data_IF_384348427328
#
_entry.id   IF_384348427328
#
_cell.length_a   1.000
_cell.length_b   1.000
_cell.length_c   1.000
_cell.angle_alpha   90.00
_cell.angle_beta   90.00
_cell.angle_gamma   90.00
#
_symmetry.space_group_name_H-M   'P 1'
#
loop_
_entity.id
_entity.type
_entity.pdbx_description
1 polymer ?
#
# COMPACT_ATOMS: atom_id res chain seq x y z
N UNK A 1 13.94 42.20 -12.02
CA UNK A 1 15.24 43.17 -11.97
C UNK A 1 15.62 42.50 -10.61
N UNK A 2 16.62 41.72 -10.62
CA UNK A 2 17.26 41.22 -9.64
C UNK A 2 18.57 41.89 -9.37
N UNK A 3 18.77 42.67 -8.50
CA UNK A 3 19.92 43.79 -8.24
C UNK A 3 21.02 42.99 -7.75
N UNK A 4 21.81 42.58 -8.49
CA UNK A 4 23.10 42.17 -7.77
C UNK A 4 23.96 43.25 -6.82
N UNK A 5 24.03 42.78 -6.03
CA UNK A 5 24.75 43.82 -4.64
C UNK A 5 26.40 43.69 -5.71
N UNK A 6 27.51 44.74 -6.23
CA UNK A 6 28.46 44.59 -6.84
C UNK A 6 29.20 44.40 -5.33
N UNK A 7 30.00 43.92 -5.45
CA UNK A 7 31.63 43.45 -4.59
C UNK A 7 32.11 45.05 -4.08
N UNK A 8 32.06 45.17 -2.95
CA UNK A 8 32.69 46.38 -1.97
C UNK A 8 34.84 46.18 -1.90
N UNK A 9 35.07 45.48 -3.34
CA UNK A 9 36.65 45.76 -2.60
C UNK A 9 36.96 47.31 -2.25
N UNK A 10 37.47 47.03 -1.30
CA UNK A 10 38.42 48.10 -0.41
C UNK A 10 39.28 48.07 -1.05
N UNK A 11 39.72 49.60 -1.68
CA UNK A 11 41.04 49.90 -2.35
C UNK A 11 41.51 50.73 -1.70
N UNK A 12 42.64 50.24 -1.04
CA UNK A 12 43.67 50.76 -0.01
C UNK A 12 45.15 50.41 -0.83
N UNK A 13 45.48 51.26 -2.08
CA UNK A 13 46.44 51.03 -2.51
C UNK A 13 48.20 51.93 -1.97
N UNK A 14 48.96 50.96 -1.46
CA UNK A 14 50.39 51.19 -0.95
C UNK A 14 50.84 50.27 -1.76
N UNK A 15 51.63 50.81 -2.81
CA UNK A 15 53.28 50.70 -3.24
C UNK A 15 53.74 48.88 -3.69
N UNK A 16 53.70 48.96 -5.48
CA UNK A 16 54.60 48.29 -5.75
C UNK A 16 54.96 46.66 -5.80
N UNK A 17 54.10 45.99 -6.79
CA UNK A 17 54.42 44.72 -7.03
C UNK A 17 53.38 43.48 -6.54
N UNK A 18 52.00 43.71 -6.33
CA UNK A 18 51.10 42.06 -6.12
C UNK A 18 50.79 41.35 -7.21
N UNK A 19 51.58 40.34 -7.54
CA UNK A 19 51.34 39.35 -8.16
C UNK A 19 50.00 38.84 -7.81
N UNK A 20 49.10 38.53 -8.85
CA UNK A 20 47.63 38.16 -8.71
C UNK A 20 47.73 36.54 -8.60
N UNK A 21 47.58 36.12 -7.49
CA UNK A 21 47.17 35.06 -6.90
C UNK A 21 45.89 34.82 -7.35
N UNK A 22 45.30 34.61 -8.08
CA UNK A 22 44.13 33.83 -8.46
C UNK A 22 44.00 32.35 -7.46
N UNK A 23 43.73 32.50 -6.47
CA UNK A 23 43.08 31.85 -5.85
C UNK A 23 41.97 31.72 -6.11
N UNK A 24 41.97 30.60 -7.04
CA UNK A 24 40.59 29.85 -8.20
C UNK A 24 40.50 29.13 -6.48
N UNK A 25 39.06 30.16 -6.20
CA UNK A 25 37.79 30.01 -4.85
C UNK A 25 37.10 28.17 -5.57
N UNK A 26 37.83 26.99 -5.37
CA UNK A 26 37.34 25.81 -5.47
C UNK A 26 36.01 25.80 -5.17
N UNK A 27 34.98 26.17 -5.65
CA UNK A 27 33.89 26.34 -5.46
C UNK A 27 33.60 24.74 -4.67
N UNK A 28 34.02 24.39 -3.49
CA UNK A 28 34.19 23.20 -2.78
C UNK A 28 32.86 23.61 -1.59
N UNK A 29 32.11 24.17 -2.07
CA UNK A 29 30.78 23.55 -1.09
C UNK A 29 30.06 22.14 -0.92
N UNK A 30 31.69 21.86 -0.02
CA UNK A 30 31.94 20.57 0.56
C UNK A 30 30.88 20.47 1.93
N UNK A 31 29.61 20.19 1.26
CA UNK A 31 28.60 19.48 1.93
C UNK A 31 29.38 17.80 1.86
N UNK A 32 30.24 17.49 2.98
CA UNK A 32 30.29 16.14 3.01
C UNK A 32 29.28 15.18 2.41
N UNK A 33 29.35 14.48 1.49
CA UNK A 33 28.39 13.29 0.84
C UNK A 33 28.52 12.37 1.78
N UNK A 34 27.85 12.61 3.37
CA UNK A 34 27.77 11.47 4.27
C UNK A 34 26.62 10.76 3.22
N UNK A 35 27.38 9.66 2.70
CA UNK A 35 26.44 8.36 2.27
C UNK A 35 25.32 7.86 3.29
N UNK A 36 23.89 8.81 2.87
CA UNK A 36 23.16 8.45 3.91
C UNK A 36 22.64 7.01 3.92
N UNK A 37 23.50 6.49 4.90
CA UNK A 37 23.94 5.11 5.00
C UNK A 37 22.19 5.38 6.06
N UNK A 38 21.46 4.37 5.71
CA UNK A 38 19.85 4.28 6.45
C UNK A 38 20.64 3.67 8.49
N UNK A 39 20.74 4.39 9.02
CA UNK A 39 21.81 3.90 10.59
C UNK A 39 20.36 2.86 10.99
N UNK A 40 21.13 1.23 10.68
CA UNK A 40 20.23 0.19 11.28
C UNK A 40 19.66 0.39 12.44
N UNK A 41 19.09 0.49 13.25
CA UNK A 41 18.35 1.05 14.72
C UNK A 41 17.92 -0.70 15.13
N UNK A 42 18.63 -0.80 16.45
CA UNK A 42 18.18 -1.89 17.01
C UNK A 42 16.80 -2.18 17.71
N UNK A 43 15.49 -2.85 17.11
CA UNK A 43 14.54 -2.65 17.63
C UNK A 43 14.17 -3.94 18.16
N UNK A 44 13.71 -3.12 19.64
CA UNK A 44 13.25 -4.35 21.10
C UNK A 44 11.78 -4.07 21.07
N UNK A 45 11.08 -3.09 20.61
CA UNK A 45 9.82 -3.30 21.16
C UNK A 45 8.89 -4.35 19.92
N UNK A 46 8.09 -5.07 20.17
CA UNK A 46 7.36 -6.30 19.99
C UNK A 46 6.20 -5.73 18.95
N UNK A 47 5.52 -4.74 19.32
CA UNK A 47 4.78 -3.66 18.05
C UNK A 47 5.44 -3.50 16.78
N UNK A 48 6.43 -3.53 16.56
CA UNK A 48 7.16 -2.99 14.95
C UNK A 48 7.35 -4.27 14.29
N UNK A 49 6.95 -5.45 15.03
CA UNK A 49 6.49 -6.26 13.81
C UNK A 49 5.49 -6.71 13.16
N UNK A 50 4.30 -5.42 13.32
CA UNK A 50 2.97 -5.83 13.11
C UNK A 50 3.85 -4.98 11.47
N UNK A 51 3.50 -5.40 10.15
CA UNK A 51 4.48 -5.22 8.84
C UNK A 51 3.52 -3.85 8.34
N UNK A 52 2.09 -3.44 9.10
CA UNK A 52 1.63 -1.84 9.00
C UNK A 52 1.45 -0.63 10.23
N UNK A 53 2.32 -1.36 11.28
CA UNK A 53 3.02 -0.44 12.73
C UNK A 53 3.18 0.83 12.56
N UNK A 54 4.13 1.27 11.30
CA UNK A 54 4.10 2.86 10.81
C UNK A 54 3.16 3.24 9.88
N UNK A 55 2.10 2.54 9.77
CA UNK A 55 1.37 2.97 8.46
C UNK A 55 -0.21 3.64 9.54
N UNK A 56 -0.22 2.76 10.45
CA UNK A 56 -1.05 3.29 12.06
C UNK A 56 -0.69 4.34 12.61
N UNK A 57 0.36 4.30 12.66
CA UNK A 57 1.13 5.55 13.62
C UNK A 57 1.25 7.02 12.84
N UNK A 58 1.12 6.72 11.34
CA UNK A 58 1.25 7.70 10.62
C UNK A 58 -0.33 8.09 10.44
N UNK A 59 -1.25 7.45 10.53
CA UNK A 59 -2.31 7.98 10.73
C UNK A 59 -2.98 8.37 11.50
N UNK A 60 -2.04 8.29 12.49
CA UNK A 60 -3.25 8.57 14.10
C UNK A 60 -2.03 10.81 14.39
N UNK A 61 -1.11 10.70 13.40
CA UNK A 61 -0.18 11.87 13.24
C UNK A 61 -1.23 12.92 13.53
N UNK A 62 -1.69 14.20 14.20
CA UNK A 62 -2.92 15.47 13.68
C UNK A 62 -1.84 15.84 12.38
N UNK A 63 -2.81 16.93 11.67
CA UNK A 63 -2.68 17.28 10.67
C UNK A 63 -2.05 19.17 10.89
N UNK A 64 -0.81 19.20 11.54
CA UNK A 64 -0.62 20.30 12.31
C UNK A 64 0.99 20.57 11.44
N UNK A 65 1.41 22.35 11.16
CA UNK A 65 1.95 22.97 10.61
C UNK A 65 3.65 21.69 10.53
N UNK A 66 4.12 20.86 11.60
CA UNK A 66 4.61 19.99 11.47
C UNK A 66 4.44 18.71 11.26
N UNK A 67 3.42 18.25 10.51
CA UNK A 67 2.74 16.83 9.87
C UNK A 67 4.12 16.43 8.90
N UNK A 68 4.79 17.35 8.44
CA UNK A 68 5.35 16.51 7.51
C UNK A 68 6.55 16.38 7.79
N UNK A 69 7.00 16.80 8.81
CA UNK A 69 8.02 16.51 9.62
C UNK A 69 8.11 15.32 10.80
N UNK A 70 7.16 15.29 11.41
CA UNK A 70 7.04 14.22 12.08
C UNK A 70 6.91 12.82 11.45
N UNK A 71 6.31 12.61 9.69
CA UNK A 71 6.24 11.66 9.02
C UNK A 71 7.48 11.64 8.48
N UNK A 72 8.34 12.81 8.69
CA UNK A 72 9.82 12.25 8.10
C UNK A 72 10.64 11.68 8.76
N UNK A 73 10.09 11.90 10.26
CA UNK A 73 10.96 11.35 11.78
C UNK A 73 10.46 9.71 11.70
N UNK A 74 9.14 9.41 11.40
CA UNK A 74 8.49 8.07 11.70
C UNK A 74 9.33 7.52 10.17
N UNK A 75 9.52 8.44 8.89
CA UNK A 75 9.47 7.06 7.96
C UNK A 75 11.51 6.77 8.10
N UNK A 76 12.06 7.81 8.88
CA UNK A 76 13.74 7.30 9.42
C UNK A 76 13.38 6.25 10.03
N UNK A 77 12.81 6.43 11.09
CA UNK A 77 12.52 4.83 12.14
C UNK A 77 12.30 3.70 11.33
N UNK A 78 11.18 3.76 10.60
CA UNK A 78 10.47 2.54 9.73
C UNK A 78 11.94 1.74 8.90
N UNK A 79 12.75 2.68 8.48
CA UNK A 79 13.83 2.17 7.34
C UNK A 79 14.29 2.20 7.79
N UNK A 80 15.44 2.46 9.36
CA UNK A 80 16.11 2.61 10.72
C UNK A 80 15.90 0.63 10.93
N UNK A 81 14.61 0.51 11.25
CA UNK A 81 14.08 -0.59 11.73
C UNK A 81 13.79 -1.88 10.88
N UNK A 82 13.58 -1.40 9.57
CA UNK A 82 13.13 -2.44 8.46
C UNK A 82 13.87 -3.72 8.63
N UNK A 83 15.78 -3.87 8.47
CA UNK A 83 16.47 -4.94 8.34
C UNK A 83 16.55 -5.16 9.47
N UNK A 84 15.83 -4.79 10.43
CA UNK A 84 15.83 -6.09 11.64
C UNK A 84 14.66 -6.79 11.91
N UNK A 85 13.22 -6.25 11.62
CA UNK A 85 11.90 -6.41 10.76
C UNK A 85 12.10 -7.57 10.39
N UNK A 86 12.59 -7.25 8.99
CA UNK A 86 12.43 -8.49 7.89
C UNK A 86 13.41 -10.10 8.37
N UNK A 87 14.22 -9.63 9.23
CA UNK A 87 15.12 -10.82 10.04
C UNK A 87 14.42 -11.76 11.17
N UNK A 88 13.63 -10.88 11.69
CA UNK A 88 12.77 -11.37 13.36
C UNK A 88 11.54 -10.94 13.33
N UNK A 89 11.12 -10.42 12.58
CA UNK A 89 9.71 -10.03 12.47
C UNK A 89 8.10 -11.33 12.65
N UNK A 90 8.58 -11.84 11.60
CA UNK A 90 7.55 -13.52 11.33
C UNK A 90 7.75 -14.60 12.34
N UNK A 91 8.75 -14.40 12.99
CA UNK A 91 9.36 -15.42 13.99
C UNK A 91 8.92 -14.71 15.02
N UNK A 92 8.61 -13.54 15.27
CA UNK A 92 8.19 -12.57 16.28
C UNK A 92 9.42 -12.56 17.29
N UNK A 93 10.66 -12.47 17.01
CA UNK A 93 11.73 -12.72 17.88
C UNK A 93 12.43 -11.42 18.82
N UNK A 94 11.60 -10.35 17.86
CA UNK A 94 11.94 -8.98 18.26
C UNK A 94 11.26 -8.46 20.03
N UNK A 95 12.16 -8.26 21.11
CA UNK A 95 12.04 -7.84 21.95
C UNK A 95 11.77 -9.45 22.98
N UNK A 96 12.39 -10.61 22.05
CA UNK A 96 12.53 -11.45 23.18
C UNK A 96 13.60 -12.37 23.64
N UNK A 97 13.94 -12.95 24.95
CA UNK A 97 15.13 -13.84 25.08
C UNK A 97 15.25 -15.20 23.92
N UNK A 98 16.37 -15.28 23.77
CA UNK A 98 16.73 -16.53 22.68
C UNK A 98 15.77 -18.17 23.21
N UNK A 99 15.61 -17.86 24.54
CA UNK A 99 15.43 -19.01 25.09
C UNK A 99 13.94 -19.37 25.08
N UNK A 100 13.00 -18.22 24.27
CA UNK A 100 11.54 -17.94 24.30
C UNK A 100 11.08 -18.48 22.95
N UNK A 101 12.02 -18.75 21.78
CA UNK A 101 12.09 -18.69 20.43
C UNK A 101 13.03 -19.99 19.71
N UNK A 102 13.63 -20.18 20.46
CA UNK A 102 14.79 -21.80 20.26
C UNK A 102 13.22 -22.78 20.81
N UNK A 103 13.64 -23.87 20.15
CA UNK A 103 13.17 -25.20 21.33
C UNK A 103 14.08 -25.42 22.42
N UNK A 104 12.91 -25.92 23.59
CA UNK A 104 13.63 -26.33 24.26
C UNK A 104 14.39 -27.65 24.21
N UNK A 105 15.67 -28.12 24.71
CA UNK A 105 16.40 -29.22 24.41
C UNK A 105 16.75 -29.97 25.54
N UNK A 106 16.63 -31.42 26.22
CA UNK A 106 17.63 -31.85 26.72
C UNK A 106 18.91 -32.25 26.74
N UNK A 107 19.91 -31.37 27.11
CA UNK A 107 21.46 -31.00 26.77
C UNK A 107 22.08 -32.36 26.70
N UNK A 108 21.54 -33.46 28.01
CA UNK A 108 21.86 -34.46 28.14
C UNK A 108 21.82 -35.19 27.03
N UNK A 109 20.54 -35.33 26.34
CA UNK A 109 20.60 -36.36 25.09
C UNK A 109 21.49 -36.30 24.11
N UNK A 110 21.57 -37.56 23.23
CA UNK A 110 22.76 -37.93 22.26
C UNK A 110 22.57 -37.24 21.36
N UNK A 111 23.68 -36.79 20.63
CA UNK A 111 23.63 -36.08 19.33
C UNK A 111 23.05 -37.03 18.25
N UNK A 112 22.86 -36.30 17.06
CA UNK A 112 21.83 -36.65 16.03
C UNK A 112 22.20 -37.96 15.50
N UNK A 113 23.83 -38.13 15.07
CA UNK A 113 24.30 -39.04 14.56
C UNK A 113 24.24 -40.54 15.47
N UNK A 114 24.50 -40.19 16.98
CA UNK A 114 24.18 -41.80 18.00
C UNK A 114 22.90 -41.92 18.64
N UNK A 115 21.57 -40.92 17.73
CA UNK A 115 20.67 -41.01 18.52
C UNK A 115 19.78 -42.57 18.31
N UNK A 116 20.14 -43.18 17.25
CA UNK A 116 19.59 -44.45 17.00
C UNK A 116 20.63 -45.98 17.67
N UNK A 117 21.15 -45.54 18.13
CA UNK A 117 22.31 -46.18 19.38
C UNK A 117 21.77 -46.67 20.82
N UNK A 118 22.09 -47.86 20.81
CA UNK A 118 21.52 -48.26 22.50
C UNK A 118 22.01 -47.53 23.41
N UNK A 119 21.82 -46.93 24.36
CA UNK A 119 22.25 -46.56 25.66
C UNK A 119 22.46 -47.04 26.69
N UNK A 120 21.95 -48.11 26.62
CA UNK A 120 21.80 -49.26 28.01
C UNK A 120 23.16 -50.26 27.83
N UNK A 121 23.33 -50.10 29.52
CA UNK A 121 24.71 -50.50 29.94
C UNK A 121 25.91 -49.50 29.39
N UNK A 122 26.12 -48.54 28.76
CA UNK A 122 27.10 -47.59 28.35
C UNK A 122 27.54 -46.35 29.64
N UNK A 123 28.37 -46.60 30.16
CA UNK A 123 29.32 -45.76 31.14
C UNK A 123 28.81 -44.10 31.16
N UNK A 124 28.91 -43.18 32.39
CA UNK A 124 28.01 -41.93 32.16
C UNK A 124 29.30 -41.41 31.75
N UNK A 125 30.48 -41.48 31.43
CA UNK A 125 31.45 -40.58 31.16
C UNK A 125 31.27 -40.98 29.40
N UNK A 126 31.12 -41.71 29.12
CA UNK A 126 31.29 -42.49 27.54
C UNK A 126 29.66 -41.34 26.92
N UNK A 127 28.70 -41.48 28.26
CA UNK A 127 27.02 -40.37 27.57
C UNK A 127 27.43 -39.03 27.36
N UNK A 128 28.30 -38.75 28.52
CA UNK A 128 28.94 -37.36 28.61
C UNK A 128 29.67 -36.77 27.23
N UNK A 129 30.28 -37.64 26.94
CA UNK A 129 30.75 -37.26 25.71
C UNK A 129 30.24 -36.95 24.23
N UNK A 130 29.43 -38.24 24.50
CA UNK A 130 28.26 -38.20 23.30
C UNK A 130 27.07 -37.34 23.02
N UNK A 131 26.74 -36.38 24.48
CA UNK A 131 25.56 -35.94 24.72
C UNK A 131 26.04 -34.52 24.45
N UNK A 132 24.24 -33.66 23.62
CA UNK A 132 24.91 -32.46 22.92
C UNK A 132 25.51 -31.51 23.75
N UNK A 133 25.57 -31.70 24.84
CA UNK A 133 26.33 -30.13 25.68
C UNK A 133 27.82 -30.39 25.10
N UNK A 134 28.42 -31.50 25.19
CA UNK A 134 30.08 -31.36 24.85
C UNK A 134 29.97 -31.38 23.71
N UNK A 135 28.64 -31.35 22.59
CA UNK A 135 28.68 -31.11 21.07
C UNK A 135 29.43 -30.09 20.23
N UNK A 136 29.28 -29.55 19.40
CA UNK A 136 29.39 -28.64 18.61
C UNK A 136 28.08 -27.72 18.59
N UNK A 137 28.05 -26.27 17.71
CA UNK A 137 26.71 -25.76 17.67
C UNK A 137 26.00 -26.86 16.57
N UNK A 138 26.64 -26.90 15.87
CA UNK A 138 25.78 -28.04 14.59
C UNK A 138 24.98 -28.88 15.39
N UNK A 139 25.50 -29.54 16.81
CA UNK A 139 24.52 -30.32 17.22
C UNK A 139 23.12 -29.98 17.99
N UNK A 140 23.56 -28.68 18.91
CA UNK A 140 22.40 -27.78 19.05
C UNK A 140 21.77 -27.44 18.07
N UNK A 141 22.21 -26.98 17.02
CA UNK A 141 21.24 -26.43 15.86
C UNK A 141 20.28 -28.04 15.23
N UNK A 142 21.21 -28.83 14.80
CA UNK A 142 20.13 -30.13 14.82
C UNK A 142 19.26 -30.79 15.37
N UNK A 143 19.24 -30.78 16.77
CA UNK A 143 18.41 -30.94 17.99
C UNK A 143 17.15 -29.45 17.63
N UNK A 144 17.51 -28.82 17.11
CA UNK A 144 16.50 -27.66 17.47
C UNK A 144 16.13 -28.06 15.84
N UNK A 145 16.34 -28.12 14.88
CA UNK A 145 15.84 -28.62 13.63
C UNK A 145 14.79 -29.66 13.79
N UNK A 146 15.15 -30.60 14.80
CA UNK A 146 14.24 -32.48 14.54
C UNK A 146 12.96 -31.64 15.65
N UNK A 147 13.43 -31.10 17.11
CA UNK A 147 12.17 -30.88 17.67
C UNK A 147 11.33 -29.89 17.15
N UNK A 148 11.97 -28.69 16.28
CA UNK A 148 10.51 -28.44 15.14
C UNK A 148 9.92 -28.94 14.28
N UNK A 149 10.74 -29.97 13.81
CA UNK A 149 9.98 -31.07 12.54
C UNK A 149 8.99 -31.94 13.22
N UNK A 150 9.51 -32.55 14.01
CA UNK A 150 8.84 -33.22 15.06
C UNK A 150 7.54 -32.89 15.17
N UNK A 151 6.84 -31.58 15.85
CA UNK A 151 5.95 -30.89 15.66
C UNK A 151 4.72 -30.82 15.24
N UNK A 152 5.65 -31.16 13.36
CA UNK A 152 4.87 -30.51 12.60
C UNK A 152 4.72 -31.66 11.75
N UNK A 153 5.20 -32.66 11.53
CA UNK A 153 5.37 -33.62 10.73
C UNK A 153 4.18 -34.45 10.82
N UNK A 154 4.09 -34.80 9.51
CA UNK A 154 2.70 -36.06 9.37
C UNK A 154 2.85 -37.64 10.40
N UNK A 155 3.80 -38.11 10.07
CA UNK A 155 4.14 -39.63 10.74
C UNK A 155 5.97 -39.85 10.52
N UNK A 156 5.96 -40.64 10.98
CA UNK A 156 7.34 -41.84 11.03
C UNK A 156 8.77 -41.12 9.94
N UNK A 157 8.22 -41.27 8.53
CA UNK A 157 8.88 -41.23 7.60
C UNK A 157 8.70 -40.13 6.96
N UNK A 158 8.01 -38.96 7.05
CA UNK A 158 7.58 -37.79 5.96
C UNK A 158 8.86 -36.89 6.65
N UNK A 159 9.94 -36.87 5.65
CA UNK A 159 11.13 -36.57 5.09
C UNK A 159 11.10 -35.03 4.55
N UNK A 160 10.37 -34.93 3.48
CA UNK A 160 9.89 -34.20 2.45
C UNK A 160 9.08 -33.05 2.33
N UNK A 161 7.98 -33.14 2.76
CA UNK A 161 6.69 -32.63 2.83
C UNK A 161 7.20 -30.97 2.93
N UNK A 162 5.99 -30.53 2.60
CA UNK A 162 6.37 -28.68 2.70
C UNK A 162 6.39 -28.37 3.97
N UNK A 163 5.31 -28.82 5.33
CA UNK A 163 5.39 -28.70 6.53
C UNK A 163 6.57 -29.08 7.28
N UNK A 164 7.42 -30.14 6.88
CA UNK A 164 9.07 -30.30 7.53
C UNK A 164 9.90 -29.62 6.85
N UNK A 165 9.71 -29.14 5.42
CA UNK A 165 10.62 -28.24 4.76
C UNK A 165 10.48 -26.79 5.49
N UNK A 166 9.55 -26.70 5.68
CA UNK A 166 8.96 -24.66 6.77
C UNK A 166 9.36 -25.19 8.20
N UNK A 167 9.70 -26.31 8.73
CA UNK A 167 10.01 -26.52 9.72
C UNK A 167 11.43 -26.63 10.19
N UNK A 168 12.17 -27.10 9.29
CA UNK A 168 13.54 -26.86 9.09
C UNK A 168 14.13 -25.98 8.47
N UNK A 169 13.58 -24.90 7.69
CA UNK A 169 14.00 -23.64 6.90
C UNK A 169 13.54 -22.34 8.49
N UNK A 170 12.72 -22.58 9.53
CA UNK A 170 12.65 -22.14 10.24
C UNK A 170 13.81 -22.40 11.26
N UNK A 171 13.66 -23.60 11.55
CA UNK A 171 15.18 -24.30 12.59
C UNK A 171 16.50 -23.76 11.75
N UNK A 172 16.67 -23.20 11.10
CA UNK A 172 17.68 -22.64 10.36
C UNK A 172 17.88 -21.53 10.18
N UNK A 173 16.71 -20.75 10.32
CA UNK A 173 16.19 -19.25 10.53
C UNK A 173 16.84 -18.79 12.02
N UNK A 174 16.05 -19.43 12.57
CA UNK A 174 16.72 -19.03 14.40
C UNK A 174 18.09 -19.28 14.69
N UNK A 175 18.02 -20.35 14.51
CA UNK A 175 19.75 -21.00 14.65
C UNK A 175 20.73 -20.09 14.15
N UNK A 176 20.64 -19.55 13.15
CA UNK A 176 21.47 -18.20 12.36
C UNK A 176 20.98 -17.00 12.81
N UNK A 177 20.10 -16.76 13.45
CA UNK A 177 19.10 -15.19 13.84
C UNK A 177 19.99 -15.11 14.95
N UNK A 178 20.58 -16.28 16.01
CA UNK A 178 20.72 -16.70 16.95
C UNK A 178 23.04 -16.06 16.94
N UNK A 179 23.05 -17.07 15.79
CA UNK A 179 24.69 -16.80 15.70
C UNK A 179 24.78 -15.36 15.26
N UNK A 180 23.93 -14.57 14.19
CA UNK A 180 24.29 -13.21 14.46
C UNK A 180 23.81 -12.08 15.47
N UNK A 181 23.14 -12.74 16.65
CA UNK A 181 23.53 -11.79 17.99
C UNK A 181 24.37 -11.53 18.93
N UNK A 182 24.90 -13.56 18.65
CA UNK A 182 25.85 -13.45 19.35
C UNK A 182 27.58 -13.08 18.46
N UNK A 183 27.55 -12.88 17.10
CA UNK A 183 28.58 -12.22 16.25
C UNK A 183 28.70 -10.75 16.62
N UNK A 184 29.44 -9.88 17.83
CA UNK A 184 29.29 -8.47 17.89
C UNK A 184 30.25 -7.90 17.31
N UNK A 185 29.38 -8.08 15.85
CA UNK A 185 30.51 -7.62 14.49
C UNK A 185 29.79 -6.38 14.66
N UNK A 186 30.42 -4.74 15.24
CA UNK A 186 29.95 -3.45 14.94
C UNK A 186 31.02 -2.77 14.23
N UNK A 187 30.76 -2.34 13.16
CA UNK A 187 29.22 -1.22 12.78
C UNK A 187 28.74 -2.14 11.81
N UNK A 188 28.80 -3.27 11.82
CA UNK A 188 27.78 -4.12 10.44
C UNK A 188 28.28 -5.82 10.40
N UNK A 189 26.92 -6.12 10.36
CA UNK A 189 26.87 -7.61 10.77
C UNK A 189 27.04 -8.20 9.38
N UNK A 190 27.86 -9.51 10.23
CA UNK A 190 28.57 -10.64 8.74
C UNK A 190 27.63 -10.57 7.60
N UNK A 191 27.85 -10.09 6.75
CA UNK A 191 27.52 -10.05 5.25
C UNK A 191 26.99 -11.70 4.73
N UNK A 192 27.88 -12.22 4.65
CA UNK A 192 28.09 -13.61 4.46
C UNK A 192 27.06 -14.88 5.41
N UNK A 193 26.58 -14.32 6.63
CA UNK A 193 25.80 -15.12 7.09
C UNK A 193 24.53 -14.79 6.83
N UNK A 194 24.07 -13.27 6.63
CA UNK A 194 23.26 -12.47 6.67
C UNK A 194 22.47 -12.29 5.47
N UNK A 195 23.48 -12.58 4.11
CA UNK A 195 22.57 -12.56 3.41
C UNK A 195 21.91 -13.74 2.74
N UNK A 196 22.66 -15.12 3.05
CA UNK A 196 22.06 -16.68 2.90
C UNK A 196 21.01 -16.79 3.75
N UNK A 197 20.69 -16.26 5.00
CA UNK A 197 19.64 -15.69 5.89
C UNK A 197 18.31 -15.14 5.29
N UNK A 198 18.64 -13.89 4.86
CA UNK A 198 17.24 -13.82 3.76
C UNK A 198 16.92 -14.02 2.56
N UNK A 199 17.86 -14.98 1.90
CA UNK A 199 16.93 -16.49 0.95
C UNK A 199 16.66 -17.00 1.95
N UNK A 200 17.05 -17.84 3.23
CA UNK A 200 16.42 -18.71 3.83
C UNK A 200 14.72 -18.09 4.12
N UNK A 201 14.77 -17.03 4.33
CA UNK A 201 13.67 -16.38 4.68
C UNK A 201 12.33 -16.01 3.44
N UNK A 202 12.77 -16.09 1.98
CA UNK A 202 12.50 -15.82 0.96
C UNK A 202 11.74 -17.26 0.95
N UNK A 203 12.67 -18.29 1.18
CA UNK A 203 12.34 -19.51 -0.22
C UNK A 203 11.07 -20.05 1.23
N UNK A 204 11.70 -19.75 3.06
CA UNK A 204 10.34 -19.88 3.56
C UNK A 204 9.03 -19.49 3.48
N UNK A 205 8.93 -17.87 2.99
CA UNK A 205 7.96 -17.56 2.36
C UNK A 205 7.24 -18.00 1.35
N UNK A 206 8.26 -18.82 0.41
CA UNK A 206 7.85 -19.70 -0.81
C UNK A 206 6.78 -20.75 -0.15
N UNK A 207 7.78 -21.53 0.61
CA UNK A 207 7.10 -22.95 1.07
C UNK A 207 5.55 -22.39 1.67
N UNK A 208 5.70 -21.21 2.30
CA UNK A 208 4.26 -21.31 3.16
C UNK A 208 3.00 -20.95 2.16
N UNK A 209 3.59 -20.22 1.27
CA UNK A 209 2.82 -19.89 0.07
C UNK A 209 2.06 -21.18 -0.50
N UNK A 210 3.14 -22.11 -0.93
CA UNK A 210 2.64 -23.15 -1.39
C UNK A 210 1.93 -24.22 -0.60
N UNK A 211 2.32 -24.18 0.41
CA UNK A 211 1.48 -24.62 1.31
C UNK A 211 0.02 -24.16 1.84
N UNK A 212 -0.62 -22.85 1.63
CA UNK A 212 -1.50 -22.64 1.99
C UNK A 212 -2.22 -22.99 0.11
N UNK A 213 -1.57 -23.30 -0.46
CA UNK A 213 -2.82 -23.36 -1.90
C UNK A 213 -2.97 -24.57 -2.16
N UNK A 214 -2.43 -25.66 -1.29
CA UNK A 214 -2.36 -27.07 -1.34
C UNK A 214 -3.37 -27.10 -0.23
N UNK A 215 -2.98 -27.01 0.59
CA UNK A 215 -3.78 -27.29 2.28
C UNK A 215 -3.62 -26.21 3.37
N UNK A 216 -4.67 -25.32 3.22
CA UNK A 216 -5.37 -24.93 4.32
C UNK A 216 -5.20 -25.10 5.58
N UNK A 217 -5.44 -26.20 6.21
CA UNK A 217 -5.66 -27.04 7.37
C UNK A 217 -4.13 -27.08 8.20
N UNK A 218 -3.22 -27.44 6.99
CA UNK A 218 -2.02 -28.04 7.24
C UNK A 218 -1.20 -26.18 7.38
N UNK A 219 -1.55 -25.54 6.43
CA UNK A 219 -1.10 -24.58 6.99
C UNK A 219 -1.23 -23.34 8.12
N UNK A 220 -2.46 -23.55 8.54
CA UNK A 220 -2.91 -23.13 10.23
C UNK A 220 -1.99 -23.88 10.82
N UNK A 221 -1.96 -25.03 11.07
CA UNK A 221 -1.08 -25.65 12.05
C UNK A 221 -0.36 -25.75 12.31
N UNK A 222 0.66 -25.43 10.67
CA UNK A 222 1.95 -24.98 11.11
C UNK A 222 2.13 -23.46 11.57
N UNK A 223 1.66 -22.63 11.03
CA UNK A 223 1.62 -21.34 11.64
C UNK A 223 1.74 -21.71 13.09
N UNK A 224 0.41 -21.86 13.59
CA UNK A 224 0.23 -22.08 14.71
C UNK A 224 1.57 -23.02 15.77
N UNK A 225 1.74 -24.01 15.36
CA UNK A 225 2.91 -24.91 16.00
C UNK A 225 3.95 -24.23 16.12
N UNK A 226 4.84 -23.64 14.92
CA UNK A 226 5.73 -23.23 14.70
C UNK A 226 6.02 -21.66 15.17
N UNK A 227 4.43 -20.84 15.70
CA UNK A 227 4.59 -19.53 15.76
C UNK A 227 4.83 -19.07 15.49
N UNK A 228 4.83 -18.73 13.74
CA UNK A 228 5.09 -17.87 12.82
C UNK A 228 3.81 -17.00 12.22
N UNK A 229 4.22 -15.72 12.40
CA UNK A 229 3.56 -15.07 11.56
C UNK A 229 3.37 -14.64 10.40
N UNK A 230 2.29 -15.07 9.31
CA UNK A 230 2.40 -14.91 8.13
C UNK A 230 1.72 -13.62 7.75
N UNK A 231 2.46 -12.81 6.41
CA UNK A 231 1.95 -11.31 6.03
C UNK A 231 1.63 -11.58 4.68
N UNK A 232 0.37 -11.41 3.52
CA UNK A 232 0.58 -11.34 2.71
C UNK A 232 1.36 -10.17 2.13
N UNK A 233 2.54 -10.39 1.07
CA UNK A 233 3.50 -9.45 0.90
C UNK A 233 1.75 -8.63 -0.13
N UNK A 234 2.25 -7.03 -0.19
CA UNK A 234 1.50 -6.17 -1.08
C UNK A 234 1.65 -6.18 -2.58
N UNK A 235 1.20 -6.49 -3.50
CA UNK A 235 1.24 -6.54 -4.77
C UNK A 235 2.10 -4.99 -5.42
N UNK A 236 2.91 -5.19 -6.88
CA UNK A 236 3.81 -4.18 -7.29
C UNK A 236 2.65 -2.68 -7.35
N UNK A 237 2.08 -2.77 -7.45
CA UNK A 237 0.81 -1.77 -7.57
C UNK A 237 0.54 -1.27 -6.74
N UNK A 238 -0.07 -1.89 -5.29
CA UNK A 238 0.02 -1.62 -3.86
C UNK A 238 1.20 -1.08 -3.09
N UNK A 239 2.62 -1.39 -3.66
CA UNK A 239 3.79 -1.07 -2.86
C UNK A 239 4.24 0.44 -3.20
N UNK A 240 3.98 1.00 -2.19
CA UNK A 240 4.52 2.40 -2.13
C UNK A 240 6.01 2.50 -2.26
N UNK A 241 6.72 3.22 -3.38
CA UNK A 241 8.03 3.79 -3.27
C UNK A 241 8.68 3.49 -2.06
N UNK A 242 9.87 2.75 -1.98
CA UNK A 242 11.05 3.06 -0.70
C UNK A 242 11.26 4.55 -0.19
N UNK A 243 10.99 5.40 -1.49
CA UNK A 243 11.38 6.82 -1.64
C UNK A 243 10.55 7.63 -0.13
N UNK A 244 11.10 8.63 0.81
CA UNK A 244 10.63 9.21 1.86
C UNK A 244 9.53 10.00 1.31
N UNK A 245 9.94 11.04 0.28
CA UNK A 245 8.84 11.71 -0.20
C UNK A 245 7.64 11.00 -1.16
N UNK A 246 7.45 9.88 -1.71
CA UNK A 246 6.48 9.06 -2.28
C UNK A 246 6.02 8.29 -0.98
N UNK A 247 6.51 8.14 -0.08
CA UNK A 247 5.43 7.63 1.09
C UNK A 247 4.80 8.76 2.07
N UNK A 248 5.58 9.97 1.92
CA UNK A 248 4.36 11.00 2.70
C UNK A 248 3.40 11.31 1.74
N UNK A 249 4.04 11.39 0.25
CA UNK A 249 2.69 11.68 -0.76
C UNK A 249 2.23 10.59 -0.79
N UNK A 250 1.61 9.12 -0.59
CA UNK A 250 0.77 8.43 -0.47
C UNK A 250 -0.19 8.58 1.08
N UNK A 251 0.55 8.31 2.19
CA UNK A 251 -0.14 8.46 3.42
C UNK A 251 -1.02 9.78 3.36
N UNK A 252 -0.87 11.13 2.68
CA UNK A 252 -1.21 12.40 2.11
C UNK A 252 -2.47 12.23 1.94
N UNK A 253 -2.50 11.05 0.45
CA UNK A 253 -3.21 11.02 -0.57
C UNK A 253 -4.80 10.22 0.09
N UNK A 254 -4.09 9.36 0.82
CA UNK A 254 -5.19 8.07 1.73
C UNK A 254 -5.85 9.13 2.87
N UNK A 255 -5.37 10.07 3.63
CA UNK A 255 -5.96 11.08 4.58
C UNK A 255 -6.73 11.83 4.05
N UNK A 256 -6.22 12.64 2.80
CA UNK A 256 -7.44 13.56 1.92
C UNK A 256 -8.77 12.86 1.43
N UNK A 257 -8.32 11.97 0.92
CA UNK A 257 -9.02 10.63 0.77
C UNK A 257 -10.61 10.50 1.54
N UNK A 258 -9.48 10.24 2.64
CA UNK A 258 -10.83 9.72 4.39
C UNK A 258 -11.23 10.99 4.57
N UNK A 259 -10.45 12.08 4.74
CA UNK A 259 -11.47 13.09 4.90
C UNK A 259 -12.16 13.75 4.25
N UNK A 260 -12.55 13.37 2.68
CA UNK A 260 -13.09 14.01 1.61
C UNK A 260 -14.43 13.07 2.00
N UNK A 261 -14.59 11.65 2.06
CA UNK A 261 -15.27 11.09 2.48
C UNK A 261 -16.12 11.15 3.70
N UNK A 262 -15.47 11.39 4.88
CA UNK A 262 -16.20 11.99 6.18
C UNK A 262 -17.22 13.45 5.46
N UNK A 263 -16.78 14.56 5.06
CA UNK A 263 -17.38 15.27 4.55
C UNK A 263 -18.55 15.32 3.23
N UNK A 264 -18.18 14.22 2.42
CA UNK A 264 -19.10 13.98 1.74
C UNK A 264 -20.51 13.18 2.42
N UNK A 265 -20.02 12.27 3.53
CA UNK A 265 -21.13 11.83 4.78
C UNK A 265 -21.61 12.90 5.27
N UNK A 266 -21.48 13.27 5.49
CA UNK A 266 -21.69 14.47 6.55
C UNK A 266 -22.80 15.63 5.58
N UNK A 267 -22.87 16.16 4.17
CA UNK A 267 -22.95 16.65 3.51
C UNK A 267 -24.25 15.99 2.75
N UNK A 268 -24.40 14.36 2.55
CA UNK A 268 -25.50 13.57 2.57
C UNK A 268 -26.43 13.50 3.44
N UNK A 269 -26.10 13.87 4.61
CA UNK A 269 -26.75 13.88 6.23
C UNK A 269 -27.45 14.80 5.92
N UNK A 270 -26.90 16.34 5.57
CA UNK A 270 -27.65 17.59 5.76
C UNK A 270 -28.41 17.50 4.28
N UNK A 271 -28.60 16.58 3.37
CA UNK A 271 -29.27 16.85 1.79
C UNK A 271 -30.21 15.67 2.38
N UNK A 272 -30.25 14.74 2.81
CA UNK A 272 -30.99 14.16 3.01
C UNK A 272 -31.93 14.71 4.64
N UNK A 273 -31.68 15.18 5.19
CA UNK A 273 -32.22 16.28 6.00
C UNK A 273 -33.55 16.98 5.48
N UNK A 274 -32.71 18.01 4.31
CA UNK A 274 -33.23 19.10 3.99
C UNK A 274 -34.67 18.52 3.10
N UNK A 275 -33.85 17.43 2.39
CA UNK A 275 -34.92 16.84 1.39
C UNK A 275 -36.02 15.77 2.03
N UNK A 276 -35.86 16.25 3.55
CA UNK A 276 -37.37 15.31 4.09
C UNK A 276 -37.89 17.00 4.99
N UNK A 277 -37.05 17.99 5.03
CA UNK A 277 -38.11 19.10 5.30
C UNK A 277 -38.78 19.77 3.65
N UNK A 278 -37.84 19.73 3.03
CA UNK A 278 -38.78 20.83 1.86
C UNK A 278 -39.26 20.14 1.25
N UNK A 279 -39.07 18.08 0.61
CA UNK A 279 -39.77 17.65 -0.08
C UNK A 279 -41.50 17.93 0.48
N UNK A 280 -42.06 17.55 0.87
CA UNK A 280 -43.40 17.57 1.09
C UNK A 280 -44.28 19.41 0.33
N UNK A 281 -43.43 20.49 0.76
CA UNK A 281 -43.82 21.54 0.53
C UNK A 281 -43.67 22.00 -0.84
N UNK A 282 -42.19 21.38 -1.81
CA UNK A 282 -42.33 21.10 -3.13
C UNK A 282 -43.52 20.68 -3.81
N UNK A 283 -43.80 19.70 -3.28
CA UNK A 283 -44.52 18.26 -3.57
C UNK A 283 -45.63 19.06 -3.66
N UNK A 284 -46.51 19.86 -2.62
CA UNK A 284 -47.36 21.06 -2.57
C UNK A 284 -47.82 21.69 -3.80
N UNK A 285 -46.66 22.47 -3.41
CA UNK A 285 -46.51 23.38 -4.61
C UNK A 285 -46.42 22.71 -6.34
N UNK A 286 -45.77 21.59 -6.26
CA UNK A 286 -46.44 21.10 -7.65
C UNK A 286 -47.72 20.52 -8.23
N UNK A 287 -48.21 20.38 -7.04
CA UNK A 287 -49.80 19.89 -7.17
C UNK A 287 -50.27 21.47 -7.65
N UNK A 288 -50.20 22.26 -6.49
CA UNK A 288 -50.64 23.71 -7.16
C UNK A 288 -50.88 23.92 -8.67
N UNK A 289 -49.49 24.36 -9.01
CA UNK A 289 -48.83 24.55 -10.13
C UNK A 289 -49.80 23.87 -11.26
N UNK A 290 -49.82 22.44 -11.16
CA UNK A 290 -50.75 21.31 -12.49
C UNK A 290 -51.96 22.16 -12.37
N UNK A 291 -52.57 22.43 -11.11
CA UNK A 291 -53.87 22.65 -11.33
C UNK A 291 -54.35 23.49 -11.48
N UNK A 292 -52.91 25.28 -11.70
CA UNK A 292 -53.32 26.07 -11.94
C UNK A 292 -52.73 26.19 -13.89
N UNK A 293 -51.87 24.94 -14.55
CA UNK A 293 -52.08 25.01 -15.84
C UNK A 293 -53.12 24.33 -16.17
N UNK A 294 -53.63 23.28 -16.24
CA UNK A 294 -55.20 22.84 -16.57
C UNK A 294 -56.23 23.87 -16.77
N UNK A 295 -56.60 24.94 -15.69
CA UNK A 295 -56.89 25.96 -15.85
C UNK A 295 -57.10 26.91 -16.91
N UNK A 296 -55.68 27.11 -17.14
CA UNK A 296 -55.29 28.34 -17.83
C UNK A 296 -54.96 27.49 -19.52
N UNK A 297 -54.85 25.94 -19.55
CA UNK A 297 -54.99 25.53 -20.85
C UNK A 297 -56.54 25.19 -21.32
N UNK A 298 -57.35 25.01 -20.10
CA UNK A 298 -58.59 25.06 -20.58
C UNK A 298 -59.69 26.16 -21.06
N UNK A 299 -58.19 27.51 -19.90
CA UNK A 299 -58.92 28.79 -20.66
C UNK A 299 -58.30 29.30 -22.18
N UNK A 300 -57.53 28.64 -22.65
CA UNK A 300 -57.05 28.89 -23.94
C UNK A 300 -57.65 28.19 -24.86
N UNK A 301 -57.87 27.32 -24.36
CA UNK A 301 -59.13 26.49 -25.68
C UNK A 301 -60.48 27.22 -25.33
N UNK A 302 -61.40 27.87 -24.71
CA UNK A 302 -62.33 28.38 -24.36
C UNK A 302 -61.94 29.98 -25.89
N UNK A 303 -60.35 30.55 -25.01
CA UNK A 303 -60.61 31.66 -26.35
C UNK A 303 -60.03 30.88 -27.84
N UNK A 304 -59.90 30.01 -27.88
CA UNK A 304 -59.81 29.67 -29.13
C UNK A 304 -60.61 29.35 -29.67
N UNK A 305 -61.69 28.62 -29.29
CA UNK A 305 -62.83 28.54 -29.67
C UNK A 305 -63.92 29.97 -29.96
N UNK A 306 -63.59 30.75 -29.35
CA UNK A 306 -64.12 32.07 -29.25
C UNK A 306 -63.61 32.74 -30.81
N UNK A 307 -62.59 32.80 -30.74
CA UNK A 307 -61.64 33.66 -31.98
C UNK A 307 -61.99 32.48 -33.21
N UNK A 308 -62.47 31.91 -33.30
CA UNK A 308 -62.21 30.65 -33.94
C UNK A 308 -61.01 29.91 -34.79
N UNK A 309 -60.47 29.66 -33.54
CA UNK A 309 -58.84 29.57 -33.61
C UNK A 309 -59.15 28.18 -34.51
N UNK A 310 -58.81 27.39 -35.24
CA UNK A 310 -58.43 25.64 -35.79
C UNK A 310 -57.76 25.09 -34.45
N UNK A 311 -58.17 24.16 -34.10
CA UNK A 311 -57.41 23.26 -33.11
C UNK A 311 -55.49 22.93 -34.47
N UNK A 312 -54.67 23.33 -33.56
CA UNK A 312 -53.35 23.02 -34.30
C UNK A 312 -53.17 21.75 -35.10
N UNK A 313 -54.06 20.87 -34.12
CA UNK A 313 -54.40 19.11 -34.60
C UNK A 313 -55.14 18.75 -35.33
N UNK A 314 -55.43 20.28 -36.50
CA UNK A 314 -56.11 19.99 -38.05
C UNK A 314 -55.57 18.11 -38.37
N UNK A 315 -55.95 17.46 -39.07
CA UNK A 315 -55.42 16.89 -39.79
C UNK A 315 -55.06 17.28 -41.37
N UNK A 316 -53.24 16.99 -41.57
CA UNK A 316 -52.72 18.17 -42.68
C UNK A 316 -53.59 17.36 -43.53
N UNK A 317 -53.96 18.33 -44.61
CA UNK A 317 -54.84 17.62 -46.14
C UNK A 317 -53.54 17.16 -46.77
N UNK A 318 -53.51 15.79 -47.18
CA UNK A 318 -52.87 15.01 -47.93
C UNK A 318 -53.60 15.20 -49.52
N UNK A 319 -53.06 15.94 -50.47
CA UNK A 319 -53.98 16.30 -52.08
C UNK A 319 -54.18 14.99 -52.44
N UNK A 320 -54.72 14.98 -53.47
CA UNK A 320 -55.39 13.41 -54.00
C UNK A 320 -53.66 13.34 -55.31
N UNK A 321 -53.14 12.43 -54.89
CA UNK A 321 -51.41 11.92 -55.53
C UNK A 321 -51.66 11.85 -56.97
N UNK A 322 -52.88 11.63 -57.33
CA UNK A 322 -52.81 11.01 -58.90
C UNK A 322 -53.35 11.86 -59.72
N UNK A 323 -54.34 12.95 -59.15
CA UNK A 323 -54.91 13.93 -60.29
C UNK A 323 -53.67 15.10 -60.41
N UNK A 324 -53.04 15.39 -59.30
CA UNK A 324 -52.20 16.75 -58.81
C UNK A 324 -51.14 16.77 -59.72
N UNK A 325 -50.45 15.53 -59.20
CA UNK A 325 -49.07 14.96 -59.58
C UNK A 325 -48.36 15.96 -60.70
N UNK A 326 -49.73 15.87 -62.20
CA UNK A 326 -48.68 16.79 -63.27
C UNK A 326 -48.69 18.40 -62.90
N UNK A 327 -49.34 18.84 -62.18
CA UNK A 327 -49.86 20.39 -61.40
C UNK A 327 -48.19 20.81 -60.71
N UNK A 328 -48.10 19.69 -59.88
CA UNK A 328 -47.04 19.85 -58.26
C UNK A 328 -45.99 19.71 -59.32
N UNK A 329 -45.70 18.62 -59.94
CA UNK A 329 -44.53 18.22 -60.98
C UNK A 329 -44.10 20.06 -61.67
N UNK A 330 -44.80 20.33 -62.74
CA UNK A 330 -45.10 21.43 -63.19
C UNK A 330 -44.58 22.32 -62.63
N UNK A 331 -44.75 22.56 -61.21
CA UNK A 331 -44.84 24.23 -60.54
C UNK A 331 -43.43 23.74 -59.62
N UNK A 332 -43.28 22.58 -59.59
CA UNK A 332 -41.57 22.29 -58.87
C UNK A 332 -40.52 22.60 -59.73
N UNK A 333 -40.80 22.51 -61.45
CA UNK A 333 -39.74 22.78 -62.32
C UNK A 333 -39.63 24.11 -62.72
N UNK A 334 -40.83 24.81 -62.19
CA UNK A 334 -40.90 25.92 -62.64
C UNK A 334 -40.53 27.33 -61.46
N UNK A 335 -40.98 26.75 -60.15
CA UNK A 335 -40.58 27.67 -58.98
C UNK A 335 -39.78 27.36 -57.93
N UNK A 336 -39.53 25.43 -58.06
CA UNK A 336 -38.68 25.24 -56.66
C UNK A 336 -36.98 25.45 -56.84
N UNK A 337 -36.69 26.80 -55.97
CA UNK A 337 -35.48 26.90 -55.90
C UNK A 337 -35.07 25.79 -54.70
N UNK A 338 -33.80 25.15 -54.74
CA UNK A 338 -33.55 24.03 -53.64
C UNK A 338 -33.20 25.19 -51.97
N UNK A 339 -34.17 24.91 -51.23
CA UNK A 339 -34.31 25.66 -50.36
C UNK A 339 -32.79 26.15 -49.55
N UNK A 340 -32.62 27.20 -49.23
CA UNK A 340 -31.08 27.73 -48.88
C UNK A 340 -30.98 27.39 -47.32
N UNK A 341 -30.27 26.73 -47.08
CA UNK A 341 -30.40 26.62 -45.41
C UNK A 341 -29.89 27.49 -44.26
N UNK A 342 -29.08 28.33 -45.04
CA UNK A 342 -28.90 29.86 -44.36
C UNK A 342 -30.03 30.44 -44.06
N UNK A 343 -31.21 30.35 -44.95
CA UNK A 343 -32.50 31.05 -44.48
C UNK A 343 -33.16 30.68 -43.12
N UNK A 344 -33.47 29.31 -42.76
CA UNK A 344 -33.82 28.49 -41.62
C UNK A 344 -32.91 28.96 -40.06
N UNK A 345 -31.45 29.49 -40.20
CA UNK A 345 -31.02 29.91 -39.20
C UNK A 345 -31.41 31.45 -38.60
N UNK A 346 -31.37 31.92 -39.77
CA UNK A 346 -32.12 33.34 -39.47
C UNK A 346 -33.07 33.61 -38.81
N UNK A 347 -34.06 32.75 -38.96
CA UNK A 347 -35.57 33.12 -38.38
C UNK A 347 -35.37 32.41 -36.90
N UNK A 348 -34.57 31.50 -36.25
CA UNK A 348 -34.49 30.92 -34.94
C UNK A 348 -33.75 32.04 -34.39
N UNK A 349 -32.95 32.79 -34.80
CA UNK A 349 -32.19 33.90 -33.93
C UNK A 349 -32.65 35.74 -33.64
N UNK A 350 -33.70 35.41 -34.51
CA UNK A 350 -34.92 36.44 -33.86
C UNK A 350 -36.30 36.21 -33.76
#
# INVERSE_FOLDING_TARGET
>A
MVVFYRNACSRVIIDGYRSIYVTTIKQQSSRPRFPFFNKHMKVTDPARQDPNHFEKLAHEVPLDEQYVDTLTHLWKEKIGSEREVTLKGDDQMIGRKPKNWVPEIDENSPKANYAELDWEGIPESVKKIFSIKFGERRDYTDAWKKALIDKVRKHKLDINSLEVKIAWTTGVIRSWTLLVKEIDNKPKKPSYIVHPLHLMIAFRRKLLRQLREVDTAAFEKVLFELKIAYHVPKRPEEQVEKRRKAWVEALLKERIEREKDIKMEELNKKYIAERIQYGPEIKKRLEELDVEERIINARLEELASIQGEMPEKLPKYQPKLIEELSEIAAHAILYHHPDDPQRKNRLLDA
#
